data_IF_172364444340
#
_entry.id   IF_172364444340
#
_cell.length_a   1.000
_cell.length_b   1.000
_cell.length_c   1.000
_cell.angle_alpha   90.00
_cell.angle_beta   90.00
_cell.angle_gamma   90.00
#
_symmetry.space_group_name_H-M   'P 1'
#
loop_
_entity.id
_entity.type
_entity.pdbx_description
1 polymer ?
#
# COMPACT_ATOMS: atom_id res chain seq x y z
N UNK A 1 8.58 101.92 4.03
CA UNK A 1 7.41 101.47 5.25
C UNK A 1 7.47 100.22 5.35
N UNK A 2 7.94 100.06 6.57
CA UNK A 2 6.73 98.34 7.41
C UNK A 2 5.68 99.33 7.86
N UNK A 3 4.85 98.27 8.96
CA UNK A 3 4.76 96.93 8.69
C UNK A 3 3.38 96.60 8.73
N UNK A 4 3.13 95.19 8.89
CA UNK A 4 2.02 94.42 9.95
C UNK A 4 1.84 92.74 9.73
N UNK A 5 1.63 92.43 10.01
CA UNK A 5 1.90 90.82 10.83
C UNK A 5 0.16 90.15 10.61
N UNK A 6 0.05 88.98 10.29
CA UNK A 6 -1.38 88.90 11.21
C UNK A 6 -1.15 86.67 10.13
N UNK A 7 -0.34 85.63 11.18
CA UNK A 7 -0.48 84.44 11.18
C UNK A 7 -1.63 84.38 11.90
N UNK A 8 -2.46 83.68 12.32
CA UNK A 8 -2.92 81.65 11.72
C UNK A 8 -4.33 80.89 11.81
N UNK A 9 -4.37 80.31 11.05
CA UNK A 9 -5.22 79.44 11.32
C UNK A 9 -5.20 78.32 10.80
N UNK A 10 -5.04 76.65 11.80
CA UNK A 10 -4.76 75.45 11.42
C UNK A 10 -6.26 74.98 10.72
N UNK A 11 -5.73 74.34 9.29
CA UNK A 11 -6.84 73.15 9.19
C UNK A 11 -5.89 71.74 8.88
N UNK A 12 -6.43 71.05 9.85
CA UNK A 12 -5.95 69.56 9.68
C UNK A 12 -7.39 68.68 8.73
N UNK A 13 -6.58 68.30 7.82
CA UNK A 13 -7.45 66.97 7.01
C UNK A 13 -6.40 66.51 7.23
N UNK A 14 -6.65 65.15 7.35
CA UNK A 14 -6.33 63.80 7.28
C UNK A 14 -6.27 63.30 5.96
N UNK A 15 -5.61 63.14 5.14
CA UNK A 15 -5.40 62.69 3.97
C UNK A 15 -5.60 60.92 4.03
N UNK A 16 -6.98 60.50 4.20
CA UNK A 16 -6.93 58.88 4.84
C UNK A 16 -6.72 58.15 3.07
N UNK A 17 -5.61 56.98 3.19
CA UNK A 17 -4.82 56.03 2.76
C UNK A 17 -6.42 56.04 1.57
N UNK A 18 -6.06 56.34 0.46
CA UNK A 18 -7.06 55.00 -0.65
C UNK A 18 -5.97 54.13 -1.13
N UNK A 19 -6.33 53.46 -0.85
CA UNK A 19 -5.41 51.81 -1.23
C UNK A 19 -5.82 51.68 -2.94
N UNK A 20 -5.34 51.74 -3.35
CA UNK A 20 -4.83 50.79 -5.01
C UNK A 20 -6.24 50.21 -5.18
N UNK A 21 -7.04 49.96 -6.10
CA UNK A 21 -7.80 48.68 -6.09
C UNK A 21 -7.21 47.55 -6.30
N UNK A 22 -7.39 46.40 -5.61
CA UNK A 22 -6.09 44.84 -6.20
C UNK A 22 -6.95 44.81 -7.67
N UNK A 23 -6.18 44.05 -8.44
CA UNK A 23 -6.15 43.74 -9.40
C UNK A 23 -7.34 42.39 -9.37
N UNK A 24 -8.42 42.90 -10.33
CA UNK A 24 -9.19 42.03 -10.52
C UNK A 24 -9.20 40.72 -10.66
N UNK A 25 -9.33 39.26 -9.61
CA UNK A 25 -9.19 37.96 -9.94
C UNK A 25 -9.56 37.92 -11.75
N UNK A 26 -8.81 36.95 -12.21
CA UNK A 26 -9.12 36.58 -13.45
C UNK A 26 -10.77 35.67 -13.03
N UNK A 27 -11.52 35.91 -14.31
CA UNK A 27 -12.69 35.26 -14.32
C UNK A 27 -12.32 33.87 -13.80
N UNK A 28 -13.25 33.17 -12.77
CA UNK A 28 -13.28 32.07 -12.79
C UNK A 28 -13.47 31.34 -14.24
N UNK A 29 -12.92 30.00 -14.84
CA UNK A 29 -13.18 29.39 -15.45
C UNK A 29 -13.79 28.29 -14.79
N UNK A 30 -15.27 28.29 -14.69
CA UNK A 30 -16.11 27.27 -14.59
C UNK A 30 -17.27 26.98 -15.46
N UNK A 31 -17.25 27.16 -16.64
CA UNK A 31 -18.12 26.70 -17.72
C UNK A 31 -17.30 25.34 -18.05
N UNK A 32 -19.07 24.77 -17.75
CA UNK A 32 -18.87 22.86 -17.79
C UNK A 32 -18.21 22.66 -18.84
N UNK A 33 -16.79 22.44 -19.07
CA UNK A 33 -16.02 21.79 -20.71
C UNK A 33 -17.12 21.23 -21.26
N UNK A 34 -17.44 20.96 -21.98
CA UNK A 34 -18.48 20.63 -23.57
C UNK A 34 -17.62 19.26 -23.99
N UNK A 35 -17.56 18.09 -23.71
CA UNK A 35 -16.69 17.26 -24.60
C UNK A 35 -17.45 16.59 -25.56
N UNK A 36 -16.96 17.18 -26.73
CA UNK A 36 -17.47 16.10 -27.90
C UNK A 36 -16.99 15.41 -28.15
N UNK A 37 -17.07 13.93 -27.56
CA UNK A 37 -16.95 12.51 -27.93
C UNK A 37 -17.37 12.93 -29.47
N UNK A 38 -15.83 12.13 -30.39
CA UNK A 38 -15.85 11.51 -31.13
C UNK A 38 -16.90 10.41 -31.66
N UNK A 39 -16.97 10.63 -33.01
CA UNK A 39 -18.56 9.72 -33.23
C UNK A 39 -18.07 8.18 -33.39
N UNK A 40 -19.10 7.48 -32.52
CA UNK A 40 -19.00 6.36 -32.11
C UNK A 40 -18.28 6.02 -30.85
N UNK A 41 -17.62 6.86 -30.03
CA UNK A 41 -17.35 7.06 -28.53
C UNK A 41 -18.12 6.42 -27.53
N UNK A 42 -18.23 5.97 -26.48
CA UNK A 42 -19.22 5.57 -25.93
C UNK A 42 -18.99 6.73 -24.32
N UNK A 43 -20.17 7.04 -24.40
CA UNK A 43 -20.79 8.24 -23.28
C UNK A 43 -20.17 8.17 -21.68
N UNK A 44 -19.54 8.65 -20.73
CA UNK A 44 -18.94 8.23 -19.95
C UNK A 44 -19.84 7.99 -19.04
N UNK A 45 -20.37 6.79 -17.92
CA UNK A 45 -21.32 6.89 -17.13
C UNK A 45 -21.08 7.27 -15.64
N UNK A 46 -20.50 8.28 -15.65
CA UNK A 46 -20.11 9.22 -14.13
C UNK A 46 -19.51 10.50 -14.81
N UNK A 47 -19.09 11.59 -14.14
CA UNK A 47 -18.51 12.56 -14.21
C UNK A 47 -17.27 12.41 -14.54
N UNK A 48 -16.38 12.35 -15.85
CA UNK A 48 -15.30 12.50 -16.28
C UNK A 48 -14.28 13.65 -15.16
N UNK A 49 -13.58 13.02 -14.73
CA UNK A 49 -12.29 13.68 -14.51
C UNK A 49 -11.44 14.24 -16.11
N UNK A 50 -10.83 15.85 -15.94
CA UNK A 50 -10.03 15.67 -17.34
C UNK A 50 -8.58 16.81 -16.47
N UNK A 51 -7.52 15.49 -17.29
CA UNK A 51 -6.18 16.15 -16.33
C UNK A 51 -5.24 16.17 -17.55
N UNK A 52 -3.66 17.29 -17.20
CA UNK A 52 -2.60 17.01 -18.04
C UNK A 52 -1.77 15.91 -17.50
N UNK A 53 -1.46 15.03 -18.18
CA UNK A 53 -0.41 14.09 -17.17
C UNK A 53 1.34 14.75 -17.93
N UNK A 54 1.55 15.23 -17.50
CA UNK A 54 3.19 15.47 -17.67
C UNK A 54 3.98 14.29 -18.01
N UNK A 55 4.64 14.25 -19.27
CA UNK A 55 5.72 13.59 -19.92
C UNK A 55 6.98 13.80 -19.05
N UNK A 56 7.84 12.56 -18.68
CA UNK A 56 8.82 12.38 -18.08
C UNK A 56 10.01 11.67 -19.08
N UNK A 57 10.99 12.48 -18.99
CA UNK A 57 12.78 12.02 -19.36
C UNK A 57 13.67 12.41 -18.95
N UNK A 58 14.25 11.26 -18.45
CA UNK A 58 15.47 11.19 -17.82
C UNK A 58 17.07 11.26 -18.40
N UNK A 59 17.59 12.00 -18.11
CA UNK A 59 18.79 12.63 -18.68
C UNK A 59 19.91 12.32 -18.11
N UNK A 60 21.04 11.40 -18.72
CA UNK A 60 22.12 10.80 -18.01
C UNK A 60 22.95 11.95 -18.23
N UNK A 61 24.06 12.65 -16.95
CA UNK A 61 24.82 13.72 -16.90
C UNK A 61 25.72 12.89 -16.30
N UNK A 62 27.44 12.89 -17.45
CA UNK A 62 28.56 12.73 -16.97
C UNK A 62 29.99 13.75 -16.62
N UNK A 63 30.18 13.51 -16.35
CA UNK A 63 31.51 15.14 -15.79
C UNK A 63 31.64 15.73 -17.13
N UNK A 64 31.86 14.98 -18.37
CA UNK A 64 31.89 16.77 -19.29
C UNK A 64 31.02 17.64 -19.35
N UNK A 65 29.80 17.01 -18.67
CA UNK A 65 28.25 18.01 -19.24
C UNK A 65 28.00 17.68 -20.88
N UNK A 66 26.89 18.46 -21.27
CA UNK A 66 26.74 18.47 -22.67
C UNK A 66 25.53 19.14 -22.91
N UNK A 67 25.30 18.74 -24.01
CA UNK A 67 23.94 19.43 -24.88
C UNK A 67 22.91 18.27 -25.02
N UNK A 68 21.98 18.38 -25.03
CA UNK A 68 20.92 17.74 -25.51
C UNK A 68 19.60 18.15 -25.60
N UNK A 69 18.40 17.52 -26.64
CA UNK A 69 17.41 17.79 -27.08
C UNK A 69 16.47 16.56 -27.17
N UNK A 70 15.44 16.98 -25.99
CA UNK A 70 14.50 16.09 -25.41
C UNK A 70 13.10 16.36 -26.24
N UNK A 71 12.04 15.86 -26.58
CA UNK A 71 10.81 15.93 -26.86
C UNK A 71 10.05 15.04 -26.37
N UNK A 72 9.24 15.69 -25.58
CA UNK A 72 8.55 15.82 -24.24
C UNK A 72 6.50 16.09 -24.86
N UNK A 73 6.03 14.94 -24.65
CA UNK A 73 4.49 14.80 -24.99
C UNK A 73 3.23 14.90 -24.14
N UNK A 74 3.00 15.69 -23.24
CA UNK A 74 2.12 16.05 -22.27
C UNK A 74 0.84 15.08 -22.83
N UNK A 75 0.09 14.94 -22.24
CA UNK A 75 -1.06 14.40 -22.51
C UNK A 75 -2.48 14.81 -21.40
N UNK A 76 -3.62 15.40 -22.57
CA UNK A 76 -4.41 15.51 -21.99
C UNK A 76 -5.31 14.49 -21.47
N UNK A 77 -5.86 13.64 -20.39
CA UNK A 77 -6.57 12.36 -20.50
C UNK A 77 -7.64 12.64 -19.57
N UNK A 78 -8.85 12.03 -20.23
CA UNK A 78 -10.14 11.74 -19.80
C UNK A 78 -10.25 10.75 -18.84
N UNK A 79 -10.40 10.69 -17.46
CA UNK A 79 -10.20 9.61 -16.98
C UNK A 79 -11.74 9.62 -16.17
N UNK A 80 -12.85 8.19 -16.01
CA UNK A 80 -13.95 8.44 -15.78
C UNK A 80 -13.91 6.68 -15.17
N UNK A 81 -15.01 6.23 -14.14
CA UNK A 81 -15.34 5.52 -13.67
C UNK A 81 -16.61 4.48 -13.83
N UNK A 82 -16.30 3.50 -14.86
CA UNK A 82 -17.40 2.39 -15.15
C UNK A 82 -17.76 1.40 -14.27
N UNK A 83 -19.19 1.52 -13.82
CA UNK A 83 -19.72 -0.13 -13.25
C UNK A 83 -19.89 -1.05 -14.43
N UNK A 84 -19.25 -1.68 -14.09
CA UNK A 84 -18.93 -3.06 -15.40
C UNK A 84 -19.44 -4.57 -14.62
N UNK A 85 -20.83 -4.62 -15.03
CA UNK A 85 -20.88 -5.93 -14.53
C UNK A 85 -20.15 -7.19 -14.87
N UNK A 86 -19.91 -8.01 -13.64
CA UNK A 86 -19.17 -9.24 -13.61
C UNK A 86 -19.90 -10.34 -13.23
N UNK A 87 -19.74 -11.94 -13.64
CA UNK A 87 -20.89 -12.58 -13.29
C UNK A 87 -19.99 -13.43 -11.70
N UNK A 88 -20.96 -13.48 -11.12
CA UNK A 88 -20.44 -14.30 -10.18
C UNK A 88 -21.44 -15.61 -9.21
N UNK A 89 -21.19 -16.38 -8.48
CA UNK A 89 -21.77 -17.55 -8.03
C UNK A 89 -21.89 -17.11 -6.74
N UNK A 90 -23.31 -17.53 -6.41
CA UNK A 90 -23.73 -17.76 -4.84
C UNK A 90 -24.10 -19.11 -4.72
N UNK A 91 -23.98 -19.69 -3.37
CA UNK A 91 -24.60 -20.83 -3.03
C UNK A 91 -25.41 -20.66 -1.85
N UNK A 92 -26.54 -21.59 -2.46
CA UNK A 92 -27.78 -21.73 -1.83
C UNK A 92 -28.11 -22.99 -1.81
N UNK A 93 -28.67 -23.26 0.16
CA UNK A 93 -29.16 -24.86 0.26
C UNK A 93 -31.04 -24.63 -0.35
N UNK A 94 -30.89 -25.78 -1.14
CA UNK A 94 -32.45 -25.82 -2.03
C UNK A 94 -32.86 -26.95 -2.03
N UNK A 95 -34.20 -27.73 -1.30
CA UNK A 95 -34.59 -29.00 -0.98
C UNK A 95 -34.85 -29.38 -2.68
N UNK A 96 -33.65 -30.79 -3.06
CA UNK A 96 -33.77 -31.27 -4.06
C UNK A 96 -34.95 -32.80 -3.89
N UNK A 97 -36.11 -32.91 -4.73
CA UNK A 97 -36.76 -33.78 -4.96
C UNK A 97 -36.31 -35.44 -5.42
N UNK A 98 -36.33 -36.29 -4.59
CA UNK A 98 -35.74 -37.53 -5.03
C UNK A 98 -36.80 -38.57 -4.86
N UNK A 99 -36.75 -39.94 -5.76
CA UNK A 99 -37.53 -40.85 -5.27
C UNK A 99 -37.18 -41.73 -4.06
N UNK A 100 -37.72 -42.14 -3.29
CA UNK A 100 -37.56 -43.09 -1.78
C UNK A 100 -38.28 -43.45 -0.94
N UNK A 101 -38.42 -44.53 -0.35
CA UNK A 101 -39.06 -45.17 0.55
C UNK A 101 -39.54 -44.07 1.89
N UNK A 102 -40.25 -43.65 1.92
CA UNK A 102 -41.34 -42.84 3.28
C UNK A 102 -42.08 -43.83 3.93
N UNK A 103 -42.26 -43.57 5.66
CA UNK A 103 -42.82 -44.35 6.75
C UNK A 103 -44.37 -43.94 7.26
N UNK A 104 -45.29 -44.17 7.37
CA UNK A 104 -46.96 -43.72 7.41
C UNK A 104 -47.42 -44.77 8.57
N UNK A 105 -47.28 -43.94 9.98
CA UNK A 105 -48.26 -44.82 10.88
C UNK A 105 -49.72 -44.37 10.62
N UNK A 106 -50.31 -45.95 10.62
CA UNK A 106 -51.77 -46.00 10.77
C UNK A 106 -52.02 -46.32 11.86
N UNK A 107 -52.77 -45.33 12.42
CA UNK A 107 -52.81 -45.96 13.94
C UNK A 107 -54.60 -45.89 14.23
N UNK A 108 -55.02 -47.16 15.00
CA UNK A 108 -56.71 -47.41 15.46
C UNK A 108 -57.33 -46.28 16.35
N UNK A 109 -56.28 -46.19 17.33
CA UNK A 109 -56.99 -45.48 18.50
C UNK A 109 -56.90 -43.95 18.19
N UNK A 110 -57.69 -43.04 18.76
CA UNK A 110 -57.78 -41.20 18.50
C UNK A 110 -56.81 -40.84 19.42
N UNK A 111 -56.51 -39.31 19.27
CA UNK A 111 -55.80 -38.70 20.46
C UNK A 111 -56.80 -38.22 21.28
N UNK A 112 -55.96 -38.30 22.52
CA UNK A 112 -56.87 -37.97 23.96
C UNK A 112 -57.05 -36.71 23.55
N UNK A 113 -58.42 -36.05 24.08
CA UNK A 113 -58.64 -34.20 24.19
C UNK A 113 -57.49 -33.31 24.73
N UNK A 114 -56.49 -33.65 24.91
CA UNK A 114 -55.82 -33.09 25.86
C UNK A 114 -54.85 -32.65 25.70
N UNK A 115 -54.08 -32.90 24.24
CA UNK A 115 -53.12 -32.17 23.78
C UNK A 115 -53.44 -30.22 24.06
N UNK A 116 -52.04 -30.27 24.68
CA UNK A 116 -52.23 -28.55 25.15
C UNK A 116 -51.63 -28.05 23.62
N UNK A 117 -51.23 -28.41 22.94
CA UNK A 117 -50.61 -28.00 21.11
C UNK A 117 -52.29 -27.80 20.68
N UNK A 118 -52.92 -28.41 20.12
CA UNK A 118 -54.34 -27.74 19.87
C UNK A 118 -55.11 -27.15 20.97
N UNK A 119 -54.81 -27.24 22.33
CA UNK A 119 -56.02 -26.52 22.84
C UNK A 119 -55.57 -25.27 22.70
N UNK A 120 -54.04 -24.72 22.45
CA UNK A 120 -53.71 -23.53 22.76
C UNK A 120 -54.15 -23.17 20.92
N UNK A 121 -54.32 -23.66 20.07
CA UNK A 121 -54.26 -23.06 18.84
C UNK A 121 -55.99 -23.34 18.52
N UNK A 122 -56.99 -23.75 19.33
CA UNK A 122 -58.82 -24.00 19.16
C UNK A 122 -58.82 -22.47 20.02
N UNK A 123 -58.66 -22.56 21.40
CA UNK A 123 -58.57 -21.21 22.57
C UNK A 123 -57.77 -19.88 22.03
N UNK A 124 -57.25 -20.27 21.06
CA UNK A 124 -56.09 -18.69 20.31
C UNK A 124 -57.64 -17.76 19.33
N UNK A 125 -57.87 -16.44 20.12
CA UNK A 125 -58.92 -15.49 20.30
C UNK A 125 -58.55 -14.57 18.89
N UNK A 126 -57.45 -14.29 18.91
CA UNK A 126 -57.12 -13.90 17.54
C UNK A 126 -56.61 -14.90 16.65
N UNK A 127 -56.48 -14.22 14.89
CA UNK A 127 -55.77 -15.26 14.13
C UNK A 127 -54.29 -14.82 14.14
N UNK A 128 -53.86 -13.82 14.56
CA UNK A 128 -52.05 -13.73 14.97
C UNK A 128 -52.14 -14.70 15.54
N UNK A 129 -52.59 -15.07 16.86
CA UNK A 129 -52.79 -16.37 18.06
C UNK A 129 -52.52 -17.34 17.69
N UNK A 130 -53.57 -17.69 16.47
CA UNK A 130 -54.06 -18.67 15.93
C UNK A 130 -52.53 -19.54 15.14
N UNK A 131 -51.97 -18.39 14.02
CA UNK A 131 -50.73 -18.85 13.29
C UNK A 131 -49.72 -19.02 14.13
N UNK A 132 -49.38 -18.47 15.31
CA UNK A 132 -48.01 -18.23 16.32
C UNK A 132 -48.47 -19.79 17.06
N UNK A 133 -49.54 -20.13 17.55
CA UNK A 133 -49.90 -21.38 17.82
C UNK A 133 -49.67 -22.62 17.14
N UNK A 134 -50.14 -22.70 16.07
CA UNK A 134 -50.39 -23.57 14.47
C UNK A 134 -48.41 -23.91 14.41
N UNK A 135 -48.09 -22.64 14.39
CA UNK A 135 -46.44 -22.81 13.72
C UNK A 135 -45.73 -23.32 15.36
N UNK A 136 -45.84 -23.11 16.28
CA UNK A 136 -45.52 -23.63 17.55
C UNK A 136 -45.60 -25.15 17.43
N UNK A 137 -46.60 -25.51 17.60
CA UNK A 137 -46.79 -26.79 17.35
C UNK A 137 -46.44 -27.78 16.48
N UNK A 138 -46.35 -27.25 15.09
CA UNK A 138 -46.10 -28.54 14.48
C UNK A 138 -44.85 -27.95 13.76
N UNK A 139 -44.05 -29.28 14.09
CA UNK A 139 -42.33 -29.08 13.59
C UNK A 139 -42.64 -29.10 11.64
N UNK A 140 -41.46 -28.46 11.60
CA UNK A 140 -42.07 -27.90 9.75
C UNK A 140 -42.33 -27.02 9.15
N UNK A 141 -43.88 -26.33 9.88
CA UNK A 141 -44.31 -24.97 9.67
C UNK A 141 -43.91 -23.64 10.32
N UNK A 142 -43.74 -22.78 9.53
CA UNK A 142 -43.10 -21.39 9.83
C UNK A 142 -44.36 -20.58 9.79
N UNK A 143 -44.22 -19.79 10.79
CA UNK A 143 -45.45 -18.85 10.49
C UNK A 143 -45.97 -18.67 8.62
N UNK A 144 -45.42 -18.38 8.22
CA UNK A 144 -45.61 -17.82 6.82
C UNK A 144 -46.75 -19.18 6.31
N UNK A 145 -45.99 -20.31 6.44
CA UNK A 145 -46.96 -21.40 6.37
C UNK A 145 -48.03 -21.75 6.91
N UNK A 146 -47.98 -21.92 8.36
CA UNK A 146 -49.21 -21.52 9.32
C UNK A 146 -50.39 -20.48 8.79
N UNK A 147 -49.94 -19.34 8.38
CA UNK A 147 -50.84 -18.23 7.88
C UNK A 147 -51.90 -18.39 7.00
N UNK A 148 -51.03 -19.33 5.93
CA UNK A 148 -51.67 -19.93 4.63
C UNK A 148 -52.54 -20.73 5.18
N UNK A 149 -52.47 -21.55 5.95
CA UNK A 149 -53.18 -22.44 6.40
C UNK A 149 -54.49 -21.85 7.58
N UNK A 150 -54.52 -21.01 8.41
CA UNK A 150 -55.56 -20.56 9.37
C UNK A 150 -56.43 -19.85 8.07
N UNK A 151 -56.02 -18.91 7.25
CA UNK A 151 -56.24 -18.33 6.73
C UNK A 151 -57.16 -19.01 5.23
N UNK A 152 -56.59 -20.44 4.74
CA UNK A 152 -57.20 -20.80 4.44
C UNK A 152 -58.17 -22.02 4.86
N UNK A 153 -58.79 -21.45 6.41
CA UNK A 153 -59.89 -22.14 7.10
C UNK A 153 -59.28 -23.90 7.37
N UNK A 154 -58.17 -24.40 7.57
CA UNK A 154 -57.54 -26.00 7.70
C UNK A 154 -57.92 -25.78 9.43
N UNK A 155 -57.89 -27.26 9.56
CA UNK A 155 -58.14 -27.72 10.73
C UNK A 155 -59.23 -27.01 11.70
N UNK A 156 -60.48 -26.53 11.27
CA UNK A 156 -61.54 -26.03 11.59
C UNK A 156 -62.16 -26.85 12.48
N UNK A 157 -62.00 -27.94 12.61
CA UNK A 157 -62.33 -29.13 13.92
C UNK A 157 -60.49 -29.64 14.45
N UNK A 158 -60.68 -29.99 15.73
CA UNK A 158 -59.45 -30.81 15.91
C UNK A 158 -59.35 -32.21 15.50
N UNK A 159 -58.50 -32.48 14.50
CA UNK A 159 -58.42 -33.32 13.78
C UNK A 159 -58.14 -35.17 14.97
N UNK A 160 -59.08 -35.92 15.26
CA UNK A 160 -59.23 -36.97 15.99
C UNK A 160 -57.78 -37.97 15.66
N UNK A 161 -57.39 -38.21 14.94
CA UNK A 161 -56.33 -39.44 14.38
C UNK A 161 -55.33 -38.50 14.01
N UNK A 162 -53.91 -39.27 13.55
CA UNK A 162 -52.46 -38.57 13.16
C UNK A 162 -53.48 -38.58 11.61
N UNK A 163 -53.71 -39.86 10.96
CA UNK A 163 -54.22 -40.14 9.82
C UNK A 163 -55.24 -38.47 9.41
N UNK A 164 -56.12 -38.41 10.34
CA UNK A 164 -57.05 -36.93 10.41
C UNK A 164 -56.06 -35.99 9.80
N UNK A 165 -55.13 -35.67 10.65
CA UNK A 165 -54.06 -34.33 10.48
C UNK A 165 -53.47 -34.80 9.32
N UNK A 166 -52.65 -35.98 8.95
CA UNK A 166 -51.81 -36.24 7.70
C UNK A 166 -53.31 -35.52 6.62
N UNK A 167 -54.02 -36.04 6.27
CA UNK A 167 -55.28 -35.49 5.42
C UNK A 167 -55.51 -34.64 5.10
N UNK A 168 -55.65 -33.69 6.17
CA UNK A 168 -56.15 -32.33 6.35
C UNK A 168 -54.83 -31.61 5.50
N UNK A 169 -53.10 -31.98 6.22
CA UNK A 169 -52.00 -31.69 5.79
C UNK A 169 -51.74 -31.89 4.14
N UNK A 170 -52.27 -32.74 3.30
CA UNK A 170 -52.23 -33.06 2.21
C UNK A 170 -53.43 -32.84 1.14
N UNK A 171 -54.46 -32.33 2.21
CA UNK A 171 -55.86 -31.70 1.42
C UNK A 171 -55.03 -30.00 1.00
N UNK A 172 -54.27 -29.38 1.95
CA UNK A 172 -53.86 -28.31 1.94
C UNK A 172 -52.55 -28.37 0.94
N UNK A 173 -51.76 -29.44 0.94
CA UNK A 173 -51.01 -29.82 -0.57
C UNK A 173 -51.65 -29.68 -1.77
N UNK A 174 -53.05 -30.23 -1.94
CA UNK A 174 -53.05 -30.49 -3.17
C UNK A 174 -54.19 -29.43 -3.61
N UNK A 175 -54.36 -28.45 -2.54
CA UNK A 175 -55.10 -27.58 -3.21
C UNK A 175 -54.13 -25.78 -3.32
N UNK A 176 -52.94 -26.53 -3.13
CA UNK A 176 -51.70 -25.35 -3.61
C UNK A 176 -51.83 -24.70 -2.44
N UNK A 177 -51.81 -24.73 -1.45
CA UNK A 177 -51.74 -23.74 0.12
C UNK A 177 -50.65 -23.86 0.75
N UNK A 178 -49.64 -24.94 0.61
CA UNK A 178 -49.01 -26.50 1.45
C UNK A 178 -47.69 -26.97 -0.17
N UNK A 179 -46.13 -26.16 0.32
CA UNK A 179 -45.49 -26.82 -0.70
C UNK A 179 -45.13 -28.19 -0.46
N UNK A 180 -44.87 -29.45 -1.32
CA UNK A 180 -44.90 -30.55 -0.99
C UNK A 180 -43.43 -30.83 0.11
N UNK A 181 -42.54 -29.91 0.17
CA UNK A 181 -41.37 -30.21 0.81
C UNK A 181 -41.72 -30.03 2.29
N UNK A 182 -42.82 -28.92 2.82
CA UNK A 182 -43.42 -28.45 3.59
C UNK A 182 -44.09 -29.91 4.43
N UNK A 183 -45.08 -30.19 3.19
CA UNK A 183 -46.22 -31.52 3.41
C UNK A 183 -45.15 -32.68 3.93
N UNK A 184 -43.82 -33.07 3.17
CA UNK A 184 -42.99 -34.33 3.76
C UNK A 184 -42.59 -33.86 4.96
N UNK A 185 -41.81 -32.52 5.11
CA UNK A 185 -41.11 -32.14 6.78
C UNK A 185 -42.26 -32.65 7.55
N UNK A 186 -43.55 -32.34 7.39
CA UNK A 186 -44.44 -32.18 8.82
C UNK A 186 -44.97 -33.79 8.82
N UNK A 187 -45.15 -34.35 7.64
CA UNK A 187 -46.08 -35.99 7.64
C UNK A 187 -44.62 -36.93 8.00
N UNK A 188 -43.26 -36.48 7.44
CA UNK A 188 -42.55 -37.62 7.37
C UNK A 188 -41.07 -37.48 7.98
N UNK A 189 -40.24 -36.47 7.91
CA UNK A 189 -39.39 -36.06 8.71
C UNK A 189 -39.48 -35.57 10.04
N UNK A 190 -40.18 -35.06 10.15
CA UNK A 190 -40.12 -34.85 11.81
C UNK A 190 -41.90 -35.23 12.39
N UNK A 191 -42.31 -36.40 11.85
CA UNK A 191 -43.94 -37.20 12.09
C UNK A 191 -43.53 -37.37 13.49
N UNK A 192 -42.62 -38.10 14.12
CA UNK A 192 -42.81 -38.58 15.78
C UNK A 192 -42.40 -37.54 16.72
N UNK A 193 -41.96 -36.26 16.46
CA UNK A 193 -41.82 -35.14 16.89
C UNK A 193 -43.19 -34.24 16.99
N UNK A 194 -44.00 -34.60 16.06
CA UNK A 194 -45.42 -34.00 15.70
C UNK A 194 -46.06 -34.70 16.11
N UNK A 195 -46.69 -36.35 16.33
CA UNK A 195 -47.15 -37.14 17.02
C UNK A 195 -47.24 -36.64 18.27
N UNK A 196 -46.18 -36.86 18.96
CA UNK A 196 -45.79 -36.50 20.24
C UNK A 196 -46.55 -35.08 20.77
N UNK A 197 -46.04 -34.13 19.91
CA UNK A 197 -46.98 -32.46 20.68
C UNK A 197 -47.90 -32.16 20.09
N UNK A 198 -48.42 -33.00 18.98
CA UNK A 198 -49.57 -32.84 19.02
C UNK A 198 -50.91 -33.73 19.80
N UNK A 199 -50.33 -34.84 20.65
CA UNK A 199 -51.13 -35.72 21.83
C UNK A 199 -51.44 -37.21 21.01
N UNK A 200 -50.50 -37.78 19.52
CA UNK A 200 -51.49 -38.91 19.35
C UNK A 200 -49.82 -40.12 19.87
N UNK A 201 -50.68 -40.78 20.64
CA UNK A 201 -50.31 -42.04 21.06
C UNK A 201 -49.81 -43.00 20.00
N UNK A 202 -47.92 -43.22 20.15
CA UNK A 202 -47.75 -44.15 19.13
C UNK A 202 -48.03 -45.79 19.37
N UNK A 203 -48.61 -45.97 20.42
CA UNK A 203 -48.72 -47.60 20.91
C UNK A 203 -49.83 -47.99 20.30
N UNK A 204 -50.67 -47.54 19.42
CA UNK A 204 -51.57 -48.31 19.07
C UNK A 204 -51.62 -48.22 17.42
N UNK A 205 -50.04 -47.90 16.60
CA UNK A 205 -50.42 -47.94 15.13
C UNK A 205 -49.37 -48.97 14.71
N UNK A 206 -49.17 -49.11 13.28
CA UNK A 206 -49.33 -50.41 12.46
C UNK A 206 -47.91 -49.08 11.90
N UNK A 207 -46.58 -49.24 11.50
CA UNK A 207 -46.05 -48.55 10.37
C UNK A 207 -45.97 -49.12 9.27
N UNK A 208 -46.37 -48.45 8.12
CA UNK A 208 -46.34 -48.99 6.78
C UNK A 208 -45.15 -48.19 5.92
N UNK A 209 -44.91 -48.88 5.52
CA UNK A 209 -43.59 -48.26 3.91
C UNK A 209 -44.24 -48.70 2.65
N UNK A 210 -43.74 -47.03 2.42
CA UNK A 210 -44.40 -46.33 0.88
C UNK A 210 -43.45 -46.16 0.40
N UNK A 211 -43.70 -45.40 -1.40
CA UNK A 211 -42.91 -44.84 -2.50
C UNK A 211 -43.28 -43.77 -2.24
N UNK A 212 -42.33 -42.92 -1.91
CA UNK A 212 -42.34 -41.74 -1.72
C UNK A 212 -41.17 -40.19 -2.07
N UNK A 213 -41.64 -39.42 -2.45
CA UNK A 213 -40.95 -38.02 -2.83
C UNK A 213 -39.90 -37.49 -1.22
N UNK A 214 -38.71 -37.94 -1.37
CA UNK A 214 -38.04 -37.51 -0.09
C UNK A 214 -37.59 -36.13 -0.91
N UNK A 215 -37.45 -34.74 0.32
CA UNK A 215 -36.49 -33.91 0.02
C UNK A 215 -35.11 -33.98 1.08
N UNK A 216 -34.19 -33.82 0.01
CA UNK A 216 -32.85 -33.65 0.70
C UNK A 216 -31.99 -32.25 0.45
N UNK A 217 -31.53 -31.64 1.32
CA UNK A 217 -31.05 -30.28 1.13
C UNK A 217 -30.02 -30.28 0.39
N UNK A 218 -29.77 -29.49 -0.33
CA UNK A 218 -28.53 -29.58 -1.27
C UNK A 218 -27.76 -28.04 -1.63
N UNK A 219 -26.76 -28.62 -1.67
CA UNK A 219 -25.89 -26.87 -1.88
C UNK A 219 -25.83 -26.69 -2.81
N UNK A 220 -26.85 -25.58 -3.95
CA UNK A 220 -26.39 -25.41 -5.19
C UNK A 220 -25.99 -23.83 -5.35
N UNK A 221 -24.93 -23.85 -6.69
CA UNK A 221 -24.65 -22.38 -6.75
C UNK A 221 -25.27 -21.81 -8.04
N UNK A 222 -25.92 -20.96 -8.17
CA UNK A 222 -26.78 -20.22 -8.98
C UNK A 222 -25.55 -18.39 -9.19
N UNK A 223 -26.01 -18.69 -10.28
CA UNK A 223 -25.30 -17.72 -11.25
C UNK A 223 -26.00 -16.13 -10.55
N UNK A 224 -24.97 -14.85 -10.10
CA UNK A 224 -25.32 -13.91 -9.85
C UNK A 224 -24.61 -12.50 -10.56
N UNK A 225 -25.41 -11.51 -10.52
CA UNK A 225 -24.21 -10.72 -11.73
C UNK A 225 -24.30 -9.62 -10.17
N UNK A 226 -23.05 -9.12 -10.46
CA UNK A 226 -22.47 -7.86 -9.03
C UNK A 226 -21.73 -6.92 -10.16
N UNK A 227 -21.56 -5.96 -9.78
CA UNK A 227 -20.87 -4.64 -10.52
C UNK A 227 -19.61 -4.41 -9.45
N UNK A 228 -18.85 -4.09 -10.92
CA UNK A 228 -17.12 -3.29 -9.85
C UNK A 228 -17.09 -2.12 -10.77
N UNK A 229 -15.95 -0.95 -10.33
CA UNK A 229 -15.90 0.19 -10.74
C UNK A 229 -14.33 -0.23 -11.37
N UNK A 230 -14.48 0.22 -12.47
CA UNK A 230 -13.02 0.53 -13.53
C UNK A 230 -13.03 1.61 -14.19
N UNK A 231 -11.71 1.78 -13.68
CA UNK A 231 -11.42 3.24 -13.99
C UNK A 231 -11.02 3.17 -15.58
N UNK A 232 -11.62 3.79 -16.35
CA UNK A 232 -11.18 4.39 -17.87
C UNK A 232 -10.06 4.92 -18.03
N UNK A 233 -9.82 5.38 -19.21
CA UNK A 233 -9.14 6.26 -19.59
C UNK A 233 -9.00 6.72 -21.23
N UNK A 234 -8.88 7.92 -21.99
CA UNK A 234 -9.16 8.05 -23.29
C UNK A 234 -8.16 9.85 -23.12
N UNK A 235 -6.61 9.24 -23.90
CA UNK A 235 -6.18 10.67 -24.63
C UNK A 235 -6.87 11.65 -25.38
N UNK A 236 -7.09 12.25 -25.54
CA UNK A 236 -8.05 13.51 -25.60
C UNK A 236 -7.21 14.45 -27.23
N UNK A 237 -6.15 14.90 -26.02
CA UNK A 237 -5.26 15.69 -26.53
C UNK A 237 -3.62 15.46 -26.51
N UNK A 238 -3.00 15.20 -27.43
CA UNK A 238 -1.51 15.56 -26.75
C UNK A 238 -0.66 16.43 -27.92
N UNK A 239 0.44 16.93 -26.75
CA UNK A 239 0.85 18.29 -27.28
C UNK A 239 2.48 18.43 -27.55
N UNK A 240 3.41 18.00 -28.98
CA UNK A 240 4.76 17.84 -28.58
C UNK A 240 5.28 19.72 -28.19
N UNK A 241 6.62 19.47 -27.34
CA UNK A 241 7.38 20.10 -26.87
C UNK A 241 8.74 20.10 -26.56
N UNK A 242 9.99 20.50 -27.30
CA UNK A 242 10.71 20.18 -27.81
C UNK A 242 12.18 21.29 -27.07
N UNK A 243 12.65 20.14 -25.80
CA UNK A 243 13.43 21.64 -25.28
C UNK A 243 15.02 21.44 -25.52
N UNK A 244 16.12 21.91 -25.35
CA UNK A 244 17.31 21.89 -26.03
C UNK A 244 17.54 22.20 -24.09
N UNK A 245 18.42 21.13 -23.78
CA UNK A 245 18.89 20.89 -22.04
C UNK A 245 20.76 21.16 -22.14
N UNK A 246 21.46 21.91 -21.94
CA UNK A 246 22.14 22.26 -21.24
C UNK A 246 22.68 21.74 -20.16
N UNK A 247 23.92 20.90 -20.10
CA UNK A 247 24.17 20.51 -18.71
C UNK A 247 25.68 21.07 -18.53
N UNK A 248 25.58 22.22 -17.46
CA UNK A 248 27.37 23.18 -17.67
C UNK A 248 28.28 22.73 -16.37
N UNK A 249 29.32 22.38 -16.36
CA UNK A 249 29.90 22.25 -15.21
C UNK A 249 29.56 21.25 -13.85
N UNK A 250 28.57 19.78 -14.31
CA UNK A 250 28.39 19.12 -12.99
C UNK A 250 29.96 19.15 -12.37
N UNK A 251 29.86 19.01 -11.39
CA UNK A 251 30.78 18.49 -10.38
C UNK A 251 30.93 16.80 -10.33
N UNK A 252 31.36 16.11 -10.98
CA UNK A 252 31.12 14.87 -11.25
C UNK A 252 32.56 14.17 -11.39
N UNK A 253 32.73 12.95 -10.91
CA UNK A 253 34.28 12.35 -11.03
C UNK A 253 33.92 12.16 -12.74
N UNK A 254 35.31 11.65 -13.32
CA UNK A 254 35.35 10.72 -14.84
C UNK A 254 34.83 9.75 -14.51
N UNK A 255 34.68 8.83 -13.89
CA UNK A 255 33.40 7.41 -13.44
C UNK A 255 32.02 7.80 -12.90
N UNK A 256 31.48 9.28 -12.38
CA UNK A 256 30.56 9.35 -12.23
C UNK A 256 29.51 9.81 -13.25
N UNK A 257 28.05 9.13 -13.05
CA UNK A 257 26.73 9.71 -13.52
C UNK A 257 26.03 9.99 -13.00
N UNK A 258 25.44 11.25 -13.04
CA UNK A 258 23.75 11.77 -12.53
C UNK A 258 22.73 11.40 -13.54
N UNK A 259 21.81 11.34 -12.59
CA UNK A 259 20.48 11.15 -13.46
C UNK A 259 19.72 12.58 -13.03
N UNK A 260 19.17 13.52 -14.44
CA UNK A 260 17.70 14.07 -14.03
C UNK A 260 16.61 13.97 -14.60
N UNK A 261 15.73 13.91 -14.07
CA UNK A 261 14.46 13.84 -14.20
C UNK A 261 13.69 15.04 -14.65
N UNK A 262 13.33 15.46 -15.99
CA UNK A 262 12.90 16.22 -16.54
C UNK A 262 11.33 15.95 -16.74
N UNK A 263 10.25 16.51 -16.17
CA UNK A 263 8.73 16.21 -16.48
C UNK A 263 8.27 17.66 -16.75
N UNK A 264 7.37 17.63 -18.22
CA UNK A 264 7.44 18.76 -18.54
C UNK A 264 5.38 18.72 -18.74
N UNK A 265 4.16 19.77 -18.49
CA UNK A 265 3.12 19.55 -18.27
C UNK A 265 2.58 20.45 -19.44
N UNK A 266 1.74 20.94 -20.05
CA UNK A 266 1.01 21.34 -20.86
C UNK A 266 1.34 23.03 -20.58
N UNK A 267 1.02 23.74 -19.30
CA UNK A 267 0.92 25.12 -19.21
C UNK A 267 2.49 25.50 -19.27
N UNK A 268 2.93 26.79 -19.58
CA UNK A 268 3.95 27.77 -19.44
C UNK A 268 4.19 27.74 -18.04
N UNK A 269 4.94 27.18 -17.56
CA UNK A 269 5.55 26.91 -15.86
C UNK A 269 5.22 26.29 -15.57
N UNK A 270 4.70 24.32 -16.04
CA UNK A 270 4.48 23.65 -15.63
C UNK A 270 5.49 22.63 -15.86
N UNK A 271 6.67 23.04 -15.77
CA UNK A 271 7.89 21.97 -15.78
C UNK A 271 8.49 21.82 -14.11
N UNK A 272 8.70 20.52 -13.62
CA UNK A 272 9.21 19.84 -12.45
C UNK A 272 10.59 18.82 -13.25
N UNK A 273 11.25 19.22 -11.94
CA UNK A 273 12.48 18.65 -12.33
C UNK A 273 12.99 18.28 -10.48
N UNK A 274 13.64 16.45 -11.07
CA UNK A 274 13.64 15.76 -10.11
C UNK A 274 15.42 15.33 -10.03
N UNK A 275 16.08 15.52 -8.88
CA UNK A 275 17.57 14.50 -8.83
C UNK A 275 17.13 13.58 -8.40
N UNK A 276 16.60 12.55 -8.72
CA UNK A 276 17.22 11.30 -8.29
C UNK A 276 18.50 10.96 -7.73
N UNK A 277 19.08 10.20 -6.68
CA UNK A 277 20.33 10.05 -6.58
C UNK A 277 21.67 11.00 -6.53
N UNK A 278 21.37 12.24 -7.31
CA UNK A 278 22.23 13.06 -7.77
C UNK A 278 23.44 13.36 -6.96
N UNK A 279 24.89 13.42 -7.25
CA UNK A 279 25.93 13.60 -6.66
C UNK A 279 25.91 15.12 -7.09
N UNK A 280 25.48 15.71 -8.10
CA UNK A 280 25.90 16.90 -8.25
C UNK A 280 24.59 17.79 -7.36
N UNK A 281 24.59 19.19 -7.01
CA UNK A 281 23.71 20.10 -6.39
C UNK A 281 23.65 20.96 -7.74
N UNK A 282 22.61 20.97 -8.65
CA UNK A 282 22.63 21.48 -9.79
C UNK A 282 21.21 22.99 -9.77
N UNK A 283 21.66 24.08 -10.27
CA UNK A 283 21.31 25.15 -9.79
C UNK A 283 20.33 25.39 -11.71
N UNK A 284 18.92 25.22 -11.70
CA UNK A 284 18.46 25.23 -13.55
C UNK A 284 17.88 26.47 -13.41
N UNK A 285 17.96 26.81 -15.02
CA UNK A 285 16.82 28.33 -15.29
C UNK A 285 16.33 26.89 -16.49
N UNK A 286 14.93 28.16 -16.78
CA UNK A 286 13.74 27.41 -18.07
C UNK A 286 13.37 28.42 -18.38
N UNK A 287 13.64 28.40 -19.83
CA UNK A 287 13.45 29.70 -20.95
C UNK A 287 11.74 28.30 -21.73
N UNK A 288 10.87 28.52 -21.46
CA UNK A 288 9.67 28.14 -22.23
C UNK A 288 9.60 28.51 -23.31
N UNK A 289 10.03 29.83 -23.50
CA UNK A 289 9.78 30.52 -24.96
C UNK A 289 11.31 30.36 -25.96
N UNK A 290 12.34 30.05 -25.73
CA UNK A 290 13.14 29.91 -26.27
C UNK A 290 13.15 27.93 -26.21
N UNK A 291 12.89 27.03 -25.60
CA UNK A 291 12.22 25.73 -25.23
C UNK A 291 13.87 25.45 -24.90
N UNK A 292 14.31 25.89 -23.43
CA UNK A 292 15.09 25.81 -23.20
C UNK A 292 15.52 25.62 -21.56
N UNK A 293 16.11 24.79 -21.33
CA UNK A 293 16.84 24.20 -20.08
C UNK A 293 18.10 24.23 -19.62
N UNK A 294 18.70 25.03 -18.57
CA UNK A 294 19.94 25.17 -18.39
C UNK A 294 20.20 24.35 -16.79
N UNK A 295 21.28 23.21 -16.81
CA UNK A 295 22.04 22.83 -15.56
C UNK A 295 22.88 23.53 -15.02
N UNK A 296 23.25 24.31 -14.41
CA UNK A 296 24.74 24.63 -13.51
C UNK A 296 24.90 23.80 -12.64
N UNK A 297 26.12 22.81 -12.41
CA UNK A 297 26.67 22.40 -11.25
C UNK A 297 26.86 23.26 -10.59
N UNK A 298 26.66 23.67 -9.39
CA UNK A 298 27.10 24.94 -8.13
C UNK A 298 27.61 24.18 -6.81
N UNK A 299 27.34 22.58 -6.72
CA UNK A 299 27.97 22.13 -5.80
C UNK A 299 27.76 20.98 -5.86
N UNK A 300 28.25 20.17 -4.70
CA UNK A 300 28.06 18.76 -4.96
C UNK A 300 27.54 18.37 -3.43
N UNK A 301 26.88 17.24 -3.48
CA UNK A 301 26.09 16.43 -2.62
C UNK A 301 27.29 15.66 -1.39
N UNK A 302 27.57 16.07 -0.57
CA UNK A 302 28.66 15.57 0.66
C UNK A 302 27.52 14.29 1.14
N UNK A 303 28.65 12.97 0.64
CA UNK A 303 28.37 11.61 1.29
C UNK A 303 29.47 11.51 1.97
N UNK A 304 29.45 10.80 3.21
CA UNK A 304 30.21 10.10 4.03
C UNK A 304 31.14 8.83 3.28
N UNK A 305 32.29 8.30 3.05
CA UNK A 305 32.76 7.20 2.58
C UNK A 305 31.84 6.17 4.12
N UNK A 306 31.02 5.21 3.73
CA UNK A 306 30.79 4.18 4.24
C UNK A 306 31.55 3.43 4.74
N UNK A 307 31.12 2.92 6.21
CA UNK A 307 32.26 2.12 6.63
C UNK A 307 32.79 0.98 6.01
N UNK A 308 32.25 0.38 5.23
CA UNK A 308 32.37 -0.98 4.55
C UNK A 308 33.74 -0.40 3.71
N UNK A 309 33.87 0.56 2.94
CA UNK A 309 35.18 0.46 2.32
C UNK A 309 36.37 0.06 2.54
N UNK A 310 36.66 -0.23 4.01
CA UNK A 310 37.33 -0.89 5.10
C UNK A 310 36.89 -2.57 4.92
N UNK A 311 37.74 -3.61 4.22
CA UNK A 311 37.45 -4.58 3.86
C UNK A 311 38.06 -5.30 4.84
N UNK A 312 39.39 -5.11 5.49
CA UNK A 312 40.21 -5.44 6.70
C UNK A 312 41.34 -4.84 6.80
N UNK A 313 41.81 -4.99 8.11
CA UNK A 313 43.16 -4.57 8.33
C UNK A 313 43.73 -4.74 9.74
N UNK A 314 44.93 -5.62 9.30
CA UNK A 314 45.85 -6.43 10.26
C UNK A 314 47.23 -5.37 10.41
N UNK A 315 47.22 -5.57 11.51
CA UNK A 315 48.77 -4.82 12.17
C UNK A 315 49.55 -6.09 12.58
N UNK A 316 50.90 -6.39 11.93
CA UNK A 316 51.56 -7.57 12.17
C UNK A 316 53.60 -6.80 12.33
N UNK A 317 53.91 -7.92 12.52
CA UNK A 317 55.40 -7.82 12.64
C UNK A 317 55.83 -8.51 11.33
N UNK A 318 56.68 -7.49 11.05
CA UNK A 318 57.60 -8.16 9.58
C UNK A 318 58.80 -9.09 10.25
N UNK A 319 58.81 -9.67 10.39
CA UNK A 319 59.80 -10.72 10.79
C UNK A 319 60.98 -10.07 10.05
N UNK A 320 61.88 -10.11 10.84
CA UNK A 320 63.63 -10.19 10.73
C UNK A 320 63.49 -8.53 10.33
N UNK A 321 62.90 -7.25 10.70
CA UNK A 321 62.43 -6.08 10.67
C UNK A 321 62.44 -5.12 11.80
N UNK A 322 62.54 -4.26 11.91
CA UNK A 322 62.39 -3.14 13.08
C UNK A 322 61.12 -2.69 12.55
N UNK A 323 60.19 -3.03 11.84
CA UNK A 323 58.75 -2.35 11.07
C UNK A 323 58.06 -3.40 12.05
N UNK A 324 57.14 -2.57 12.17
CA UNK A 324 55.42 -3.54 11.90
C UNK A 324 54.86 -3.03 10.75
N UNK A 325 54.09 -3.87 10.09
CA UNK A 325 53.19 -3.51 8.62
C UNK A 325 51.81 -3.53 9.03
N UNK A 326 51.40 -2.14 8.91
CA UNK A 326 49.86 -2.13 8.89
C UNK A 326 49.24 -2.53 7.39
N UNK A 327 48.86 -3.41 6.81
CA UNK A 327 48.30 -4.07 5.95
C UNK A 327 46.76 -3.52 5.91
N UNK A 328 46.35 -2.71 4.88
CA UNK A 328 44.46 -2.62 4.86
C UNK A 328 44.22 -2.94 3.82
N UNK A 329 43.00 -3.69 3.32
CA UNK A 329 42.26 -3.91 2.24
C UNK A 329 41.00 -2.81 2.30
N UNK A 330 41.01 -2.35 1.18
CA UNK A 330 40.29 -1.40 0.75
C UNK A 330 39.15 -1.79 -0.77
N UNK A 331 38.26 -1.53 -0.34
CA UNK A 331 37.14 -2.23 -1.15
C UNK A 331 37.39 -1.15 -2.63
N UNK A 332 37.73 -1.20 -3.98
CA UNK A 332 38.79 -1.08 -5.42
C UNK A 332 37.31 -0.28 -5.79
N UNK A 333 36.36 -0.27 -5.30
CA UNK A 333 35.47 0.51 -5.93
C UNK A 333 35.37 2.02 -5.67
N UNK A 334 35.75 2.20 -4.51
CA UNK A 334 35.95 3.69 -3.90
C UNK A 334 37.68 3.97 -4.28
N UNK A 335 38.53 3.49 -5.31
CA UNK A 335 39.79 3.79 -5.61
C UNK A 335 40.12 4.62 -6.49
N UNK A 336 40.01 5.10 -6.83
CA UNK A 336 40.19 5.98 -8.48
C UNK A 336 40.99 5.59 -9.34
N UNK A 337 40.44 5.01 -10.46
CA UNK A 337 41.32 4.78 -11.83
C UNK A 337 42.89 5.09 -12.38
N UNK A 338 41.99 6.67 -11.93
CA UNK A 338 43.17 7.69 -12.20
C UNK A 338 43.97 8.72 -11.73
N UNK A 339 45.47 8.26 -11.28
CA UNK A 339 45.95 9.31 -11.23
C UNK A 339 46.70 10.59 -11.21
N UNK A 340 46.30 10.63 -12.77
CA UNK A 340 46.62 11.54 -13.74
C UNK A 340 46.55 13.31 -13.58
N UNK A 341 45.48 12.99 -13.07
CA UNK A 341 44.73 15.12 -12.80
C UNK A 341 44.72 15.50 -11.18
N UNK A 342 45.81 15.00 -9.99
CA UNK A 342 46.09 15.31 -8.83
C UNK A 342 44.69 15.37 -7.89
N UNK A 343 43.50 15.00 -8.26
CA UNK A 343 42.36 15.74 -7.90
C UNK A 343 41.30 14.83 -7.69
N UNK A 344 41.69 13.56 -7.34
CA UNK A 344 40.96 12.64 -6.75
C UNK A 344 42.18 11.22 -5.95
N UNK A 345 42.47 11.64 -4.73
CA UNK A 345 43.19 10.94 -3.69
C UNK A 345 41.95 10.70 -2.65
N UNK A 346 42.42 9.48 -2.41
CA UNK A 346 41.81 8.38 -1.31
C UNK A 346 43.07 8.79 -0.15
N UNK A 347 42.58 9.18 0.90
CA UNK A 347 43.91 9.49 1.87
C UNK A 347 43.48 9.09 3.79
N UNK A 348 44.57 8.00 3.94
CA UNK A 348 44.57 7.72 5.29
C UNK A 348 44.62 8.94 6.53
N UNK A 349 44.06 9.13 7.36
CA UNK A 349 44.72 9.43 8.54
C UNK A 349 45.09 8.14 9.73
N UNK A 350 46.43 8.08 10.13
CA UNK A 350 46.31 7.41 11.26
C UNK A 350 47.37 7.74 12.28
N UNK A 351 46.82 7.17 13.15
CA UNK A 351 47.70 7.62 14.71
C UNK A 351 48.29 6.48 15.41
N UNK A 352 49.67 6.64 15.47
CA UNK A 352 50.02 5.24 15.87
C UNK A 352 50.30 5.64 17.90
N UNK A 353 49.92 4.75 18.32
CA UNK A 353 50.10 4.30 19.87
C UNK A 353 50.59 3.43 20.31
N UNK A 354 51.85 3.94 21.44
CA UNK A 354 52.69 3.26 21.66
C UNK A 354 53.45 2.94 23.36
N UNK A 355 53.32 1.91 23.77
CA UNK A 355 54.14 2.16 25.25
C UNK A 355 55.27 0.63 25.33
N UNK A 356 55.74 1.22 26.71
CA UNK A 356 57.22 0.35 26.97
C UNK A 356 56.58 -0.67 27.69
N UNK A 357 57.16 -1.70 27.18
CA UNK A 357 56.35 -2.79 27.66
C UNK A 357 57.47 -3.41 29.46
N UNK A 358 56.81 -4.47 30.26
CA UNK A 358 57.17 -5.08 31.13
C UNK A 358 57.98 -6.40 30.41
N UNK A 359 58.40 -6.77 31.80
CA UNK A 359 58.64 -8.46 31.32
C UNK A 359 58.16 -9.53 31.34
N UNK A 360 56.57 -8.88 31.56
CA UNK A 360 55.44 -9.30 31.56
C UNK A 360 54.36 -9.21 30.41
N UNK A 361 54.98 -8.14 29.68
CA UNK A 361 54.28 -8.00 28.08
C UNK A 361 53.53 -6.45 28.51
N UNK A 362 53.19 -6.81 29.76
CA UNK A 362 52.37 -5.43 29.77
C UNK A 362 53.01 -3.65 29.62
N UNK A 363 52.22 -2.84 29.07
CA UNK A 363 52.60 -1.23 29.46
C UNK A 363 52.92 -1.23 30.68
N UNK A 364 54.02 -0.22 30.65
CA UNK A 364 54.86 0.24 31.81
C UNK A 364 54.54 1.70 31.58
N UNK A 365 53.36 2.07 31.98
CA UNK A 365 52.89 3.40 32.06
C UNK A 365 51.70 3.70 30.68
N UNK A 366 51.50 4.71 30.90
CA UNK A 366 50.20 5.31 29.52
C UNK A 366 50.77 4.95 28.15
N UNK A 367 49.73 4.75 27.67
CA UNK A 367 49.88 4.33 25.86
C UNK A 367 49.28 6.11 25.53
N UNK A 368 50.85 5.90 24.35
CA UNK A 368 51.05 7.40 24.28
C UNK A 368 50.76 7.60 22.73
N UNK A 369 49.84 8.24 22.17
CA UNK A 369 49.33 8.60 21.01
C UNK A 369 50.48 9.70 20.28
N UNK A 370 50.94 9.31 19.30
CA UNK A 370 51.85 10.08 18.44
C UNK A 370 50.82 11.51 17.51
N UNK A 371 51.22 11.77 16.84
CA UNK A 371 50.39 13.25 15.93
C UNK A 371 49.73 12.43 14.13
N UNK A 372 48.81 12.55 14.77
CA UNK A 372 48.24 12.00 12.66
C UNK A 372 49.10 12.15 11.90
N UNK A 373 49.22 11.37 11.40
CA UNK A 373 50.13 11.43 10.00
C UNK A 373 49.08 10.65 8.71
N UNK A 374 49.50 11.06 7.59
CA UNK A 374 48.97 10.94 6.46
C UNK A 374 49.57 10.14 5.31
N UNK A 375 48.55 9.36 4.45
CA UNK A 375 49.08 8.59 3.02
C UNK A 375 48.07 8.97 2.34
N UNK A 376 48.92 8.37 1.08
CA UNK A 376 47.89 8.25 -0.55
C UNK A 376 47.61 6.73 -0.23
N UNK A 377 46.27 6.69 -1.00
CA UNK A 377 45.55 5.27 -1.09
C UNK A 377 45.67 5.03 -2.49
N UNK A 378 46.51 4.24 -2.91
CA UNK A 378 47.18 4.33 -4.41
C UNK A 378 46.39 3.10 -5.04
N UNK A 379 45.62 2.12 -3.90
CA UNK A 379 45.53 0.80 -4.63
C UNK A 379 44.91 -0.13 -3.64
N UNK A 380 44.02 -1.30 -3.69
CA UNK A 380 43.34 -1.70 -2.91
C UNK A 380 44.19 -2.45 -1.60
N UNK A 381 45.10 -2.30 -1.89
CA UNK A 381 45.93 -3.46 -1.12
C UNK A 381 46.94 -1.89 -0.46
N UNK A 382 47.16 -1.59 1.13
CA UNK A 382 47.74 -0.43 1.44
C UNK A 382 48.71 -0.75 2.48
N UNK A 383 50.04 -0.57 2.66
CA UNK A 383 51.03 -1.24 3.63
C UNK A 383 51.40 -0.17 3.91
N UNK A 384 51.19 0.29 5.50
CA UNK A 384 52.11 1.39 6.11
C UNK A 384 53.08 0.78 6.94
N UNK A 385 54.22 1.25 6.52
CA UNK A 385 55.07 0.59 7.70
C UNK A 385 55.54 1.57 8.34
N UNK A 386 55.79 1.23 9.58
CA UNK A 386 56.17 1.80 11.32
C UNK A 386 56.80 1.32 12.09
N UNK A 387 57.92 1.66 12.41
CA UNK A 387 58.93 1.53 12.97
C UNK A 387 58.92 1.11 14.27
N UNK A 388 58.99 -0.20 15.27
CA UNK A 388 58.55 -0.10 16.61
C UNK A 388 59.90 -0.38 17.30
N UNK A 389 60.40 0.20 18.22
CA UNK A 389 61.67 -0.24 19.05
C UNK A 389 61.55 -2.34 19.80
N UNK A 390 62.60 -2.46 20.39
CA UNK A 390 62.23 -3.74 21.29
C UNK A 390 61.79 -3.08 22.69
N UNK A 391 60.67 -4.35 23.18
CA UNK A 391 60.20 -3.97 24.03
C UNK A 391 58.66 -3.09 24.29
N UNK A 392 58.04 -2.45 23.15
CA UNK A 392 57.73 -1.87 22.40
C UNK A 392 55.44 -2.43 21.97
N UNK A 393 54.78 -2.13 22.94
CA UNK A 393 53.62 -2.66 22.20
C UNK A 393 52.84 -1.10 21.05
N UNK A 394 52.60 -1.83 20.16
CA UNK A 394 51.86 -0.59 19.02
C UNK A 394 50.45 -0.96 19.16
N UNK A 395 49.86 -0.38 18.60
CA UNK A 395 48.54 0.18 18.52
C UNK A 395 48.16 1.02 17.04
N UNK A 396 47.54 0.96 16.28
CA UNK A 396 47.55 1.80 14.93
C UNK A 396 45.96 2.30 15.27
N UNK A 397 45.16 3.27 15.33
CA UNK A 397 44.47 4.08 15.23
C UNK A 397 44.15 4.87 13.62
N UNK A 398 43.00 4.17 12.91
CA UNK A 398 43.28 5.10 11.19
C UNK A 398 41.75 5.17 10.70
N UNK A 399 41.61 6.09 10.20
CA UNK A 399 40.48 6.30 9.19
C UNK A 399 40.53 6.71 7.44
N UNK A 400 39.46 7.05 6.88
CA UNK A 400 39.75 7.19 5.76
C UNK A 400 38.98 8.28 5.08
N UNK A 401 39.67 9.44 4.45
CA UNK A 401 38.81 10.47 3.59
C UNK A 401 39.77 10.75 2.73
N UNK A 402 38.87 11.54 1.70
CA UNK A 402 39.24 11.63 0.19
C UNK A 402 39.74 13.39 0.19
N UNK A 403 41.04 13.53 0.11
CA UNK A 403 41.42 14.48 -0.08
C UNK A 403 41.92 15.46 -1.23
N UNK A 404 41.43 16.41 -1.28
CA UNK A 404 42.03 17.22 -2.69
C UNK A 404 40.84 17.13 -3.96
N UNK A 405 39.82 17.80 -3.99
CA UNK A 405 39.93 19.38 -4.96
C UNK A 405 39.30 19.88 -4.40
N UNK A 406 38.36 21.23 -4.67
CA UNK A 406 37.84 22.26 -3.75
C UNK A 406 36.02 21.31 -3.42
N UNK A 407 36.18 20.30 -3.19
CA UNK A 407 34.93 19.44 -3.74
C UNK A 407 35.38 17.96 -2.89
N UNK A 408 35.20 17.68 -1.47
CA UNK A 408 34.77 16.58 -0.84
C UNK A 408 35.41 16.77 0.91
N UNK A 409 34.04 16.16 0.91
CA UNK A 409 33.93 16.34 3.04
C UNK A 409 35.21 15.68 3.34
N UNK A 410 35.67 16.47 4.15
CA UNK A 410 36.22 16.43 5.43
C UNK A 410 36.20 15.20 6.64
N UNK A 411 34.98 14.67 6.51
CA UNK A 411 34.57 13.94 7.50
C UNK A 411 35.62 12.55 7.38
N UNK A 412 36.26 12.29 7.79
CA UNK A 412 36.75 10.75 7.73
C UNK A 412 35.45 9.62 7.95
N UNK A 413 35.81 8.48 7.96
CA UNK A 413 35.25 7.45 8.08
C UNK A 413 35.46 7.04 9.48
N UNK A 414 34.34 6.58 10.59
CA UNK A 414 34.74 6.56 12.07
C UNK A 414 36.06 5.61 12.46
N UNK A 415 36.97 6.09 13.21
CA UNK A 415 38.11 5.84 13.45
C UNK A 415 38.32 4.44 13.96
N UNK A 416 38.88 3.26 13.34
CA UNK A 416 39.39 2.51 13.60
C UNK A 416 40.45 1.92 14.47
N UNK A 417 40.37 1.02 15.28
CA UNK A 417 41.80 0.36 15.77
C UNK A 417 42.18 -0.80 15.38
N UNK A 418 43.44 -0.79 14.91
CA UNK A 418 44.00 -2.21 14.95
C UNK A 418 44.33 -3.00 16.42
N UNK A 419 44.05 -4.70 15.83
CA UNK A 419 44.92 -5.51 16.58
C UNK A 419 45.98 -4.55 17.34
N UNK A 420 46.57 -4.95 18.98
CA UNK A 420 47.37 -4.31 19.91
C UNK A 420 48.65 -5.77 19.39
N UNK A 421 49.98 -4.76 18.85
CA UNK A 421 51.19 -6.15 18.97
C UNK A 421 52.50 -6.00 19.61
N UNK A 422 53.10 -7.21 20.44
CA UNK A 422 54.20 -6.58 21.10
C UNK A 422 55.40 -7.04 20.61
N UNK A 423 56.69 -5.89 20.50
CA UNK A 423 57.96 -6.59 20.21
C UNK A 423 58.60 -7.20 21.13
N UNK A 424 58.56 -8.70 21.70
CA UNK A 424 58.73 -9.53 22.56
C UNK A 424 60.65 -9.43 21.86
N UNK A 425 61.72 -9.81 22.70
CA UNK A 425 63.13 -9.84 22.37
C UNK A 425 63.42 -10.45 21.47
#
# INVERSE_FOLDING_TARGET
>A
MKPWVLLPLAAIFVSACASKPAPEAPPAESSPQVIYLKEGDRQPAGEPTIEWERDARDIEVNAAGGSYTAVFNPKKVMKWVESVPYQDYETRWVPVERPGTCERYVCRNDATNESPSWNRFFRASSRADKIKALSDAVKGIGEVSAEKLVSGRYFTSKPRSWNAFVNEIDRAKNNGVLPSNIVYNVTVKYKADNMTSLGYEANSCSVEQYSCIIFEDKLVQFPVTRYRSVTRQKVMEERRREFQIFVNNPILQSFETDLITVQVGDQDGDVSIHYPDAKTIYQHQIDLRAGRITFTGVDRVKLPLPRTILRGGDLAFRKGSEEAELNLSVDAKYIPEAQSGGNDQLVIRYVIGRCKQNWLGYCKGDFVMDQPMYAQVTGSQVYLRIPISQNERMQVKYSFARMNSRFYNDQYTPEVESSKINRNK
#
